data_IF_119864724793
#
_entry.id   IF_119864724793
#
_cell.length_a   1.000
_cell.length_b   1.000
_cell.length_c   1.000
_cell.angle_alpha   90.00
_cell.angle_beta   90.00
_cell.angle_gamma   90.00
#
_symmetry.space_group_name_H-M   'P 1'
#
loop_
_entity.id
_entity.type
_entity.pdbx_description
1 polymer ?
#
# COMPACT_ATOMS: atom_id res chain seq x y z
N UNK A 1 18.98 -5.69 -19.66
CA UNK A 1 18.27 -4.65 -19.20
C UNK A 1 16.53 -4.85 -19.89
N UNK A 2 15.60 -5.11 -18.78
CA UNK A 2 14.72 -5.03 -19.14
C UNK A 2 13.94 -4.04 -18.98
N UNK A 3 13.16 -3.49 -19.93
CA UNK A 3 12.66 -2.63 -20.59
C UNK A 3 10.73 -3.10 -19.58
N UNK A 4 11.20 -2.63 -17.87
CA UNK A 4 9.53 -1.71 -17.30
C UNK A 4 8.80 -2.23 -18.03
N UNK A 5 7.86 -2.69 -19.06
CA UNK A 5 6.53 -2.40 -19.94
C UNK A 5 5.83 -1.22 -18.75
N UNK A 6 5.75 0.10 -19.13
CA UNK A 6 4.84 1.06 -18.66
C UNK A 6 3.95 0.81 -18.69
N UNK A 7 3.13 -0.25 -17.91
CA UNK A 7 1.68 -0.10 -17.73
C UNK A 7 1.30 1.81 -17.58
N UNK A 8 0.06 1.86 -19.14
CA UNK A 8 -0.49 3.20 -18.68
C UNK A 8 -0.93 2.97 -17.19
N UNK A 9 -0.62 4.67 -16.44
CA UNK A 9 -0.86 5.14 -15.58
C UNK A 9 -1.94 6.39 -15.34
N UNK A 10 -3.03 6.46 -14.67
CA UNK A 10 -3.85 7.56 -14.53
C UNK A 10 -3.90 7.90 -13.44
N UNK A 11 -3.83 9.42 -13.35
CA UNK A 11 -4.00 10.50 -11.78
C UNK A 11 -5.51 11.03 -11.97
N UNK A 12 -5.90 11.05 -11.01
CA UNK A 12 -7.35 11.31 -10.83
C UNK A 12 -8.71 10.80 -10.63
N UNK A 13 -9.42 11.07 -11.87
CA UNK A 13 -10.82 10.09 -11.83
C UNK A 13 -10.68 8.75 -12.35
N UNK A 14 -10.84 7.84 -11.85
CA UNK A 14 -11.25 6.29 -12.17
C UNK A 14 -11.60 6.06 -13.35
N UNK A 15 -10.84 5.44 -14.26
CA UNK A 15 -11.18 4.64 -15.37
C UNK A 15 -13.04 4.12 -15.40
N UNK A 16 -13.62 3.99 -16.71
CA UNK A 16 -14.97 3.95 -16.98
C UNK A 16 -14.44 2.52 -16.95
N UNK A 17 -15.33 1.61 -15.65
CA UNK A 17 -15.79 0.23 -15.64
C UNK A 17 -14.99 -0.17 -13.99
N UNK A 18 -13.95 0.95 -13.46
CA UNK A 18 -13.04 0.39 -12.45
C UNK A 18 -14.17 -0.03 -11.48
N UNK A 19 -14.02 -0.77 -10.53
CA UNK A 19 -14.78 -1.41 -9.63
C UNK A 19 -14.45 -0.52 -7.94
N UNK A 20 -15.33 0.13 -7.59
CA UNK A 20 -15.14 0.95 -6.51
C UNK A 20 -15.67 0.65 -5.33
N UNK A 21 -16.25 -0.27 -5.41
CA UNK A 21 -17.09 -1.15 -3.86
C UNK A 21 -16.12 -1.09 -2.61
N UNK A 22 -16.58 -0.97 -1.64
CA UNK A 22 -15.93 -1.69 -0.41
C UNK A 22 -15.06 -3.23 -0.29
N UNK A 23 -13.92 -3.46 0.22
CA UNK A 23 -13.48 -4.60 0.38
C UNK A 23 -14.32 -5.81 0.74
N UNK A 24 -14.21 -6.86 0.07
CA UNK A 24 -14.90 -7.99 1.09
C UNK A 24 -14.85 -8.26 2.58
N UNK A 25 -15.49 -8.16 3.09
CA UNK A 25 -15.34 -8.65 5.15
C UNK A 25 -14.68 -10.72 4.60
N UNK A 26 -13.84 -10.68 5.47
CA UNK A 26 -13.41 -12.48 5.33
C UNK A 26 -14.14 -12.70 6.76
N UNK A 27 -13.73 -14.01 6.51
CA UNK A 27 -14.50 -15.11 7.00
C UNK A 27 -14.18 -14.52 8.97
N UNK A 28 -14.98 -14.58 9.62
CA UNK A 28 -14.79 -14.31 11.16
C UNK A 28 -13.75 -15.85 11.46
N UNK A 29 -13.94 -16.74 11.02
CA UNK A 29 -12.75 -17.55 11.00
C UNK A 29 -11.86 -17.68 10.63
N UNK A 30 -11.43 -16.94 9.45
CA UNK A 30 -10.03 -16.93 9.18
C UNK A 30 -9.74 -15.70 9.29
N UNK A 31 -10.12 -14.62 9.95
CA UNK A 31 -9.78 -13.64 11.02
C UNK A 31 -8.99 -14.79 12.33
N UNK A 32 -9.66 -15.38 13.29
CA UNK A 32 -9.13 -16.09 14.03
C UNK A 32 -7.90 -16.82 13.91
N UNK A 33 -8.21 -17.48 12.92
CA UNK A 33 -7.48 -18.37 12.47
C UNK A 33 -6.10 -17.57 12.13
N UNK A 34 -5.76 -16.99 11.63
CA UNK A 34 -4.57 -16.37 11.26
C UNK A 34 -3.98 -15.62 12.31
N UNK A 35 -4.76 -14.63 12.99
CA UNK A 35 -4.67 -14.25 14.57
C UNK A 35 -3.40 -15.21 15.45
N UNK A 36 -4.53 -16.59 15.41
CA UNK A 36 -3.65 -17.61 16.57
C UNK A 36 -2.39 -18.40 15.73
N UNK A 37 -2.97 -18.51 14.34
CA UNK A 37 -1.60 -19.55 13.38
C UNK A 37 0.12 -17.76 13.04
N UNK A 38 -0.53 -16.75 13.44
CA UNK A 38 0.12 -15.75 13.15
C UNK A 38 1.92 -16.30 13.66
N UNK A 39 1.52 -16.28 15.39
CA UNK A 39 2.71 -16.59 15.77
C UNK A 39 4.17 -17.56 15.57
N UNK A 40 3.05 -18.80 14.92
CA UNK A 40 3.73 -20.03 14.35
C UNK A 40 4.27 -19.83 12.81
N UNK A 41 3.78 -19.05 12.43
CA UNK A 41 4.47 -18.48 10.92
C UNK A 41 5.47 -16.94 11.48
N UNK A 42 5.70 -16.86 12.15
CA UNK A 42 6.69 -15.91 12.73
C UNK A 42 8.13 -16.54 13.06
N UNK A 43 7.94 -17.46 13.86
CA UNK A 43 8.46 -18.56 14.43
C UNK A 43 9.79 -19.03 12.89
N UNK A 44 8.63 -19.36 12.02
CA UNK A 44 9.22 -20.22 10.69
C UNK A 44 9.53 -19.50 10.00
N UNK A 45 8.61 -18.21 9.66
CA UNK A 45 9.45 -17.24 8.55
C UNK A 45 11.11 -16.67 9.72
N UNK A 46 10.84 -16.31 10.45
CA UNK A 46 12.21 -15.75 11.99
C UNK A 46 13.27 -16.46 11.55
N UNK A 47 12.60 -18.54 11.36
CA UNK A 47 14.39 -19.39 10.88
C UNK A 47 14.59 -18.84 10.29
N UNK A 48 13.77 -19.07 8.59
CA UNK A 48 13.93 -18.53 7.19
C UNK A 48 14.82 -17.80 6.87
N UNK A 49 14.19 -16.31 7.65
CA UNK A 49 15.22 -15.04 7.51
C UNK A 49 16.49 -15.30 8.10
N UNK A 50 16.74 -15.79 9.45
CA UNK A 50 17.74 -16.10 10.03
C UNK A 50 18.83 -16.49 9.03
N UNK A 51 18.41 -17.73 8.80
CA UNK A 51 18.58 -18.85 7.28
C UNK A 51 19.07 -18.06 5.91
N UNK A 52 18.49 -17.32 5.94
CA UNK A 52 18.90 -16.21 4.10
C UNK A 52 19.57 -15.05 4.78
N UNK A 53 19.71 -14.63 5.81
CA UNK A 53 20.81 -13.64 6.50
C UNK A 53 22.25 -14.40 6.92
N UNK A 54 22.17 -15.51 7.37
CA UNK A 54 23.51 -16.46 7.42
C UNK A 54 24.13 -15.95 6.35
N UNK A 55 22.62 -16.90 4.46
CA UNK A 55 23.60 -16.99 3.76
C UNK A 55 23.42 -15.81 2.73
N UNK A 56 23.08 -14.78 3.18
CA UNK A 56 23.22 -13.25 2.40
C UNK A 56 24.71 -12.68 3.07
N UNK A 57 25.10 -12.97 4.04
CA UNK A 57 26.48 -12.59 4.58
C UNK A 57 27.45 -12.88 4.14
N UNK A 58 27.27 -13.45 2.89
CA UNK A 58 28.22 -14.38 2.04
C UNK A 58 28.17 -13.50 0.13
N UNK A 59 27.37 -12.53 -0.73
CA UNK A 59 26.80 -11.62 -1.05
C UNK A 59 26.25 -10.40 -0.89
N UNK A 60 27.21 -9.88 -2.20
CA UNK A 60 27.19 -7.93 -2.32
C UNK A 60 25.37 -7.53 -2.61
N UNK A 61 24.84 -6.82 -1.53
CA UNK A 61 23.51 -6.41 -1.91
C UNK A 61 23.38 -5.88 -3.28
N UNK A 62 21.86 -6.18 -2.74
CA UNK A 62 20.78 -5.32 -4.24
C UNK A 62 20.30 -4.38 -3.50
N UNK A 63 20.33 -2.85 -4.20
CA UNK A 63 19.28 -2.10 -3.72
C UNK A 63 17.81 -1.67 -4.29
N UNK A 64 17.19 -1.97 -3.20
CA UNK A 64 15.94 -2.06 -3.40
C UNK A 64 15.12 -0.21 -3.48
N UNK A 65 14.49 -0.03 -4.58
CA UNK A 65 13.20 0.75 -4.87
C UNK A 65 12.56 1.47 -3.36
N UNK A 66 12.65 2.77 -3.34
CA UNK A 66 12.10 3.65 -2.28
C UNK A 66 10.43 3.51 -2.30
N UNK A 67 10.04 2.37 -2.74
CA UNK A 67 8.41 2.74 -2.78
C UNK A 67 8.02 2.16 -1.58
N UNK A 68 6.93 2.68 -0.97
CA UNK A 68 6.28 2.08 0.39
C UNK A 68 5.20 1.18 0.79
N UNK A 69 5.12 0.47 0.46
CA UNK A 69 4.17 -1.00 0.59
C UNK A 69 3.62 -0.75 1.95
N UNK A 70 2.43 -0.10 2.56
CA UNK A 70 1.22 -0.49 3.25
C UNK A 70 0.80 -1.94 3.32
N UNK A 71 0.34 -2.14 4.42
CA UNK A 71 -0.19 -3.72 4.59
C UNK A 71 0.85 -4.54 5.13
N UNK A 72 0.60 -4.93 6.47
CA UNK A 72 1.50 -5.92 7.14
C UNK A 72 0.18 -7.29 7.13
N UNK A 73 0.60 -8.32 6.88
CA UNK A 73 -0.40 -9.47 7.17
C UNK A 73 -0.22 -9.74 8.02
N UNK A 74 0.70 -8.96 9.31
CA UNK A 74 -0.05 -8.93 10.71
C UNK A 74 -0.84 -8.55 11.43
N UNK A 75 -1.71 -8.94 11.83
CA UNK A 75 -2.93 -8.56 12.60
C UNK A 75 -2.88 -8.20 13.95
N UNK A 76 -2.49 -6.57 14.42
CA UNK A 76 -2.78 -6.67 15.62
C UNK A 76 -3.93 -7.10 16.17
N UNK A 77 -4.12 -6.63 17.39
CA UNK A 77 -5.11 -6.96 18.23
C UNK A 77 -6.42 -5.92 18.09
N UNK A 78 -5.88 -4.20 17.61
CA UNK A 78 -6.35 -3.44 17.00
C UNK A 78 -7.04 -3.86 15.69
N UNK A 79 -6.46 -4.19 14.89
CA UNK A 79 -6.77 -4.70 13.35
C UNK A 79 -7.67 -5.96 13.79
N UNK A 80 -7.83 -6.76 14.16
CA UNK A 80 -8.45 -7.76 14.48
C UNK A 80 -9.63 -7.31 15.27
N UNK A 81 -9.82 -6.71 15.51
CA UNK A 81 -11.12 -6.06 16.73
C UNK A 81 -11.88 -5.47 15.22
N UNK A 82 -10.75 -4.48 14.14
CA UNK A 82 -11.43 -3.94 13.35
C UNK A 82 -11.95 -4.83 11.84
N UNK A 83 -11.32 -5.62 11.85
CA UNK A 83 -11.73 -6.77 11.03
C UNK A 83 -13.40 -7.69 11.30
N UNK A 84 -13.19 -8.18 12.80
CA UNK A 84 -14.27 -8.34 13.22
C UNK A 84 -15.67 -7.93 13.36
N UNK A 85 -15.43 -7.01 13.63
CA UNK A 85 -16.79 -5.83 14.46
C UNK A 85 -16.43 -4.24 13.94
N UNK A 86 -15.66 -4.14 13.59
CA UNK A 86 -15.23 -2.44 13.33
C UNK A 86 -16.50 -1.85 12.46
N UNK A 87 -16.71 -0.45 12.96
CA UNK A 87 -17.97 0.13 11.88
C UNK A 87 -16.76 0.97 11.18
N UNK A 88 -17.55 1.47 10.10
CA UNK A 88 -17.14 2.51 8.96
C UNK A 88 -16.00 3.55 9.46
N UNK A 89 -17.05 4.61 10.21
CA UNK A 89 -15.88 5.06 10.63
C UNK A 89 -14.89 4.96 11.73
N UNK A 90 -15.03 3.42 12.65
CA UNK A 90 -13.32 3.15 12.90
C UNK A 90 -12.45 2.77 11.97
N UNK A 91 -12.77 2.05 10.92
CA UNK A 91 -12.21 1.89 9.59
C UNK A 91 -11.51 3.08 8.66
N UNK A 92 -12.62 4.20 8.92
CA UNK A 92 -11.91 5.82 8.49
C UNK A 92 -11.01 6.06 9.10
N UNK A 93 -10.90 5.85 10.38
CA UNK A 93 -10.26 6.67 11.70
C UNK A 93 -8.64 5.72 11.23
N UNK A 94 -8.80 4.06 11.30
CA UNK A 94 -7.78 3.45 10.95
C UNK A 94 -6.87 3.73 9.56
N UNK A 95 -7.60 4.04 8.64
CA UNK A 95 -7.23 4.11 7.19
C UNK A 95 -6.28 5.33 7.33
N UNK A 96 -6.90 6.69 7.91
CA UNK A 96 -6.27 7.91 7.89
C UNK A 96 -4.52 7.58 8.43
N UNK A 97 -4.94 7.20 9.64
CA UNK A 97 -3.68 6.80 10.44
C UNK A 97 -3.04 5.81 9.39
N UNK A 98 -2.87 5.34 9.18
CA UNK A 98 -1.99 4.12 8.61
C UNK A 98 -1.72 5.23 7.18
N UNK A 99 -2.49 5.54 5.98
CA UNK A 99 -1.92 6.49 5.19
C UNK A 99 -1.02 7.45 5.80
N UNK A 100 -1.42 8.45 7.05
CA UNK A 100 -0.41 9.20 7.36
C UNK A 100 0.92 8.95 8.39
N UNK A 101 1.17 7.91 8.32
CA UNK A 101 2.52 6.99 8.36
C UNK A 101 2.89 6.28 7.63
N UNK A 102 2.63 6.31 6.43
CA UNK A 102 2.96 5.77 5.21
C UNK A 102 3.88 7.09 4.51
N UNK A 103 2.78 8.02 4.66
CA UNK A 103 3.39 9.43 3.99
C UNK A 103 4.61 10.05 4.57
N UNK A 104 4.73 9.86 5.67
CA UNK A 104 5.24 10.37 6.64
C UNK A 104 7.07 8.92 6.39
N UNK A 105 6.65 7.89 6.53
CA UNK A 105 7.91 6.90 6.03
C UNK A 105 8.51 7.07 4.87
N UNK A 106 7.15 7.49 3.74
CA UNK A 106 7.63 7.98 1.86
C UNK A 106 8.98 8.81 2.35
N UNK A 107 8.53 10.59 2.49
CA UNK A 107 9.25 11.17 2.51
C UNK A 107 10.76 11.40 3.37
N UNK A 108 10.72 10.43 4.72
CA UNK A 108 11.78 10.41 5.81
C UNK A 108 12.97 9.07 4.45
N UNK A 109 11.95 8.07 3.68
CA UNK A 109 12.77 7.52 3.19
C UNK A 109 13.48 8.04 2.12
N UNK A 110 12.81 8.84 1.19
CA UNK A 110 13.29 9.72 0.58
C UNK A 110 14.67 10.81 0.48
N UNK A 111 14.02 11.35 1.71
CA UNK A 111 15.44 12.24 2.56
C UNK A 111 16.74 11.70 2.40
N UNK A 112 16.45 10.32 3.34
CA UNK A 112 17.55 9.37 3.28
C UNK A 112 18.38 8.97 2.28
N UNK A 113 17.41 8.60 1.26
CA UNK A 113 18.17 7.74 0.18
C UNK A 113 19.00 8.49 -0.82
N UNK A 114 18.40 9.57 -1.00
CA UNK A 114 18.84 10.87 -1.87
C UNK A 114 18.40 12.23 -1.53
N UNK A 115 19.34 12.79 -0.27
CA UNK A 115 19.36 13.91 0.27
C UNK A 115 19.45 15.38 -0.76
N UNK A 116 18.45 16.12 -1.41
CA UNK A 116 18.94 17.07 -2.37
C UNK A 116 18.58 16.49 -3.35
N UNK A 117 18.16 15.41 -4.14
CA UNK A 117 17.77 15.41 -5.65
C UNK A 117 16.30 14.99 -5.85
N UNK A 118 15.99 15.29 -6.97
CA UNK A 118 14.84 15.25 -7.76
C UNK A 118 14.49 14.21 -8.23
N UNK A 119 14.87 12.57 -7.15
CA UNK A 119 14.45 11.12 -7.69
C UNK A 119 12.83 11.46 -8.07
N UNK A 120 12.52 9.97 -8.26
CA UNK A 120 11.00 9.95 -9.05
C UNK A 120 10.22 9.97 -7.83
N UNK A 121 9.10 11.06 -7.99
CA UNK A 121 8.20 11.44 -6.65
C UNK A 121 7.86 9.30 -5.72
N UNK A 122 8.05 9.57 -4.88
CA UNK A 122 7.47 8.47 -3.87
C UNK A 122 6.42 7.75 -4.16
N UNK A 123 5.66 6.56 -4.41
CA UNK A 123 4.97 6.14 -4.80
C UNK A 123 4.19 5.12 -3.38
N UNK A 124 3.16 5.56 -2.69
CA UNK A 124 3.03 4.67 -1.60
C UNK A 124 1.68 3.99 -2.22
N UNK A 125 1.55 2.60 -1.62
CA UNK A 125 0.49 1.79 -1.74
C UNK A 125 -0.10 1.32 -0.81
N UNK A 126 -1.38 1.59 -1.05
CA UNK A 126 -2.75 0.95 0.17
C UNK A 126 -3.09 -0.48 -0.09
N UNK A 127 -2.97 -1.46 0.75
CA UNK A 127 -2.90 -2.70 0.66
C UNK A 127 -5.09 -2.75 0.99
N UNK A 128 -5.48 -3.60 -0.01
CA UNK A 128 -7.13 -3.70 0.10
C UNK A 128 -7.30 -4.29 1.53
N UNK A 129 -6.83 -4.90 2.92
CA UNK A 129 -6.77 -5.24 3.61
C UNK A 129 -7.19 -4.21 5.02
N UNK A 130 -6.11 -2.94 4.48
CA UNK A 130 -6.14 -1.67 5.46
C UNK A 130 -6.96 -0.65 4.73
N UNK A 131 -8.31 -0.74 4.06
CA UNK A 131 -9.61 0.47 3.55
C UNK A 131 -10.83 -0.96 3.42
N UNK A 132 -10.88 -1.67 4.20
CA UNK A 132 -12.29 -2.83 3.88
C UNK A 132 -13.73 -2.25 3.55
N UNK A 133 -13.94 -1.51 4.03
CA UNK A 133 -15.43 -0.59 4.71
C UNK A 133 -15.19 0.86 3.99
N UNK A 134 -13.99 1.29 2.89
CA UNK A 134 -13.74 2.49 2.41
C UNK A 134 -13.67 2.17 0.38
N UNK A 135 -14.62 2.68 0.02
CA UNK A 135 -14.02 3.12 -1.69
C UNK A 135 -12.78 3.25 -1.94
N UNK A 136 -12.56 3.01 -3.29
CA UNK A 136 -11.09 3.99 -3.48
C UNK A 136 -11.41 5.41 -3.50
N UNK A 137 -12.60 6.03 -3.83
CA UNK A 137 -13.39 7.64 -3.63
C UNK A 137 -12.98 7.84 -2.62
N UNK A 138 -13.16 7.14 -1.00
CA UNK A 138 -13.19 7.28 0.00
C UNK A 138 -12.04 7.81 0.56
N UNK A 139 -10.84 6.80 0.04
CA UNK A 139 -9.52 6.54 0.51
C UNK A 139 -9.20 8.04 -0.19
N UNK A 140 -9.20 8.62 -1.38
CA UNK A 140 -9.13 9.39 -2.26
C UNK A 140 -9.21 10.97 -1.10
N UNK A 141 -10.35 11.17 -0.87
CA UNK A 141 -10.79 12.26 0.17
C UNK A 141 -10.22 12.20 1.10
N UNK A 142 -9.60 11.08 1.74
CA UNK A 142 -8.82 11.62 2.89
C UNK A 142 -7.67 11.69 2.87
N UNK A 143 -6.90 10.93 0.98
CA UNK A 143 -5.69 11.48 1.47
C UNK A 143 -5.55 12.70 0.70
N UNK A 144 -6.45 13.60 -0.23
CA UNK A 144 -6.34 14.74 -0.59
C UNK A 144 -6.32 16.01 0.28
N UNK A 145 -6.50 16.35 1.35
CA UNK A 145 -5.98 17.11 2.26
C UNK A 145 -4.49 16.76 3.12
N UNK A 146 -4.09 15.68 2.65
CA UNK A 146 -2.82 15.70 3.00
C UNK A 146 -2.28 15.64 1.77
N UNK A 147 -2.51 16.28 0.68
CA UNK A 147 -1.65 16.85 -0.29
C UNK A 147 -1.50 15.52 -1.49
N UNK A 148 -2.06 14.15 -0.93
CA UNK A 148 -1.65 13.14 -1.83
C UNK A 148 -3.00 12.50 -2.49
N UNK A 149 -3.08 12.26 -3.87
CA UNK A 149 -4.04 11.56 -5.01
C UNK A 149 -3.79 10.33 -5.23
N UNK A 150 -4.98 9.61 -5.96
CA UNK A 150 -5.04 8.20 -5.92
C UNK A 150 -4.12 7.84 -7.83
N UNK A 151 -3.58 7.22 -7.77
CA UNK A 151 -2.71 6.63 -8.92
C UNK A 151 -3.33 5.52 -9.45
N UNK A 152 -3.98 5.70 -10.75
CA UNK A 152 -4.94 4.20 -11.28
C UNK A 152 -3.69 3.47 -12.46
N UNK A 153 -4.10 2.31 -12.44
CA UNK A 153 -3.26 1.47 -13.21
C UNK A 153 -4.56 0.64 -14.53
N UNK A 154 -4.37 0.06 -15.38
CA UNK A 154 -5.20 -0.32 -16.19
C UNK A 154 -6.00 -1.66 -15.81
N UNK A 155 -5.50 -2.15 -14.68
CA UNK A 155 -5.86 -3.22 -13.92
C UNK A 155 -6.17 -3.50 -12.59
N UNK A 156 -6.47 -2.31 -11.98
CA UNK A 156 -6.95 -2.06 -10.87
C UNK A 156 -8.45 -2.50 -10.80
N UNK A 157 -8.30 -3.64 -9.98
CA UNK A 157 -9.47 -4.52 -9.92
C UNK A 157 -10.04 -3.71 -8.20
N UNK A 158 -10.90 -4.43 -7.58
CA UNK A 158 -11.61 -4.19 -6.61
C UNK A 158 -10.64 -4.48 -5.12
N UNK A 159 -9.34 -5.82 -5.70
CA UNK A 159 -8.75 -6.15 -5.35
C UNK A 159 -7.09 -6.21 -4.84
N UNK A 160 -7.12 -5.12 -6.00
CA UNK A 160 -5.66 -4.22 -6.05
C UNK A 160 -5.32 -3.44 -4.83
N UNK A 161 -4.17 -3.30 -5.03
CA UNK A 161 -3.73 -1.77 -3.59
C UNK A 161 -3.98 -0.88 -4.59
N UNK A 162 -4.28 -0.05 -3.81
CA UNK A 162 -4.46 1.59 -4.39
C UNK A 162 -2.87 2.14 -4.50
N UNK A 163 -2.61 3.04 -5.51
CA UNK A 163 -1.36 3.73 -5.29
C UNK A 163 -1.78 5.05 -5.40
N UNK A 164 -0.91 5.50 -4.15
CA UNK A 164 -0.98 7.07 -4.16
C UNK A 164 0.31 7.95 -4.15
N UNK A 165 0.12 8.83 -4.92
CA UNK A 165 1.20 10.27 -5.09
C UNK A 165 1.24 11.57 -4.67
N UNK A 166 2.22 12.21 -4.72
CA UNK A 166 2.38 13.47 -3.88
C UNK A 166 1.86 14.44 -5.14
N UNK A 167 0.57 15.18 -4.84
CA UNK A 167 0.13 15.89 -5.52
C UNK A 167 0.59 16.91 -6.69
N UNK A 168 1.95 17.42 -5.83
CA UNK A 168 3.57 18.38 -6.65
C UNK A 168 3.76 17.40 -7.43
N UNK A 169 3.47 16.27 -7.63
CA UNK A 169 4.46 15.48 -8.44
C UNK A 169 3.30 13.97 -9.40
N UNK A 170 2.16 14.95 -9.40
CA UNK A 170 1.27 13.74 -10.46
C UNK A 170 1.73 14.30 -12.13
N UNK A 171 2.31 15.21 -12.30
CA UNK A 171 2.91 15.60 -13.50
C UNK A 171 3.61 14.27 -14.28
N UNK A 172 4.83 13.84 -13.26
CA UNK A 172 5.32 13.40 -14.06
C UNK A 172 4.94 11.82 -14.02
N UNK A 173 4.04 11.33 -13.64
CA UNK A 173 2.79 10.31 -13.71
C UNK A 173 1.67 10.90 -14.99
N UNK A 174 1.65 11.67 -15.93
CA UNK A 174 0.44 11.84 -16.87
C UNK A 174 1.66 11.36 -17.99
N UNK A 175 0.94 9.86 -18.63
CA UNK A 175 0.52 9.67 -20.01
C UNK A 175 -0.33 10.19 -20.61
N UNK A 176 -0.28 10.70 -21.76
CA UNK A 176 -1.18 10.63 -22.62
C UNK A 176 -2.76 9.63 -22.81
N UNK A 177 -3.51 10.50 -22.72
CA UNK A 177 -4.87 9.69 -23.57
C UNK A 177 -4.16 9.20 -24.90
N UNK A 178 -4.42 7.79 -24.93
CA UNK A 178 -4.53 6.90 -26.33
C UNK A 178 -5.79 7.47 -26.30
N UNK A 179 -5.57 8.25 -27.93
CA UNK A 179 -6.95 8.43 -28.64
C UNK A 179 -7.24 7.33 -29.12
#
# INVERSE_FOLDING_TARGET
>A
MGQQSRKPYWVGEPPAGTPMGPFRKRSRAGVYAQFVLQPLYSAAIGVLWLVAVVAAAAGPGSGRSADVETGSMWLSRRKMRLELDGTRDEWEIWTTQTLANAFARSVRLRDKKDPGKTGPPPVVTLDPMDRRLLTAEEVARIAEPMGWILMWTRHDGPDDKLRLVQRAHASAFRTSPVQ
#
